data_IF_949315888907
#
_entry.id   IF_949315888907
#
_cell.length_a   1.000
_cell.length_b   1.000
_cell.length_c   1.000
_cell.angle_alpha   90.00
_cell.angle_beta   90.00
_cell.angle_gamma   90.00
#
_symmetry.space_group_name_H-M   'P 1'
#
loop_
_entity.id
_entity.type
_entity.pdbx_description
1 polymer ?
#
# COMPACT_ATOMS: atom_id res chain seq x y z
N UNK A 1 -1.14 -15.94 10.43
CA UNK A 1 -2.58 -16.48 11.50
C UNK A 1 -1.81 -17.50 12.03
N UNK A 2 -2.07 -18.35 11.48
CA UNK A 2 -1.99 -20.20 12.26
C UNK A 2 -0.41 -19.75 13.16
N UNK A 3 0.46 -19.81 12.51
CA UNK A 3 1.66 -19.89 12.87
C UNK A 3 1.68 -19.06 14.43
N UNK A 4 1.27 -17.87 14.31
CA UNK A 4 1.05 -17.02 15.45
C UNK A 4 0.21 -17.49 16.36
N UNK A 5 -1.31 -18.28 16.19
CA UNK A 5 -1.86 -18.81 17.07
C UNK A 5 -1.35 -20.17 17.60
N UNK A 6 -0.27 -21.08 16.83
CA UNK A 6 0.26 -21.88 17.37
C UNK A 6 1.31 -21.96 18.52
N UNK A 7 2.30 -20.29 18.44
CA UNK A 7 2.88 -19.83 18.82
C UNK A 7 2.49 -19.26 20.69
N UNK A 8 0.98 -19.38 20.44
CA UNK A 8 0.56 -18.68 21.79
C UNK A 8 0.12 -17.50 21.73
N UNK A 9 0.27 -16.63 20.95
CA UNK A 9 -0.29 -15.57 20.56
C UNK A 9 -1.58 -15.23 20.43
N UNK A 10 -2.36 -14.23 21.14
CA UNK A 10 -3.62 -14.06 21.23
C UNK A 10 -3.55 -13.19 20.04
N UNK A 11 -4.49 -13.38 18.89
CA UNK A 11 -4.78 -13.26 17.84
C UNK A 11 -6.22 -12.52 17.22
N UNK A 12 -6.26 -11.12 17.08
CA UNK A 12 -7.32 -10.49 16.31
C UNK A 12 -6.94 -10.59 14.78
N UNK A 13 -8.05 -11.32 14.24
CA UNK A 13 -8.02 -11.02 12.57
C UNK A 13 -9.26 -9.89 12.34
N UNK A 14 -9.00 -9.83 11.17
CA UNK A 14 -9.62 -8.53 10.41
C UNK A 14 -9.95 -7.59 11.68
N UNK A 15 -8.19 -7.12 11.73
CA UNK A 15 -8.12 -5.86 12.91
C UNK A 15 -8.47 -4.46 11.99
N UNK A 16 -8.93 -3.54 12.65
CA UNK A 16 -9.40 -2.51 12.23
C UNK A 16 -10.98 -2.51 11.77
N UNK A 17 -11.17 -3.77 11.23
CA UNK A 17 -12.29 -4.45 10.06
C UNK A 17 -11.96 -4.30 8.99
N UNK A 18 -10.84 -4.37 8.23
CA UNK A 18 -9.89 -4.61 7.32
C UNK A 18 -9.98 -5.97 7.15
N UNK A 19 -10.52 -7.10 6.20
CA UNK A 19 -10.79 -8.25 5.94
C UNK A 19 -9.22 -9.43 6.25
N UNK A 20 -8.24 -8.62 5.76
CA UNK A 20 -6.77 -9.32 5.55
C UNK A 20 -6.40 -9.16 6.62
N UNK A 21 -6.54 -8.12 7.46
CA UNK A 21 -5.60 -7.56 8.77
C UNK A 21 -5.47 -8.08 9.43
N UNK A 22 -4.28 -7.91 10.57
CA UNK A 22 -4.59 -8.98 11.52
C UNK A 22 -3.87 -8.42 12.61
N UNK A 23 -3.90 -8.35 14.14
CA UNK A 23 -3.12 -7.98 15.00
C UNK A 23 -3.01 -9.14 16.18
N UNK A 24 -1.78 -9.47 16.40
CA UNK A 24 -1.06 -10.48 18.00
C UNK A 24 -0.31 -9.63 18.61
N UNK A 25 -0.54 -10.64 20.13
CA UNK A 25 0.02 -10.21 21.12
C UNK A 25 0.56 -11.67 21.63
N UNK A 26 1.82 -11.10 22.11
CA UNK A 26 1.74 -12.15 23.50
C UNK A 26 2.61 -11.22 24.36
N UNK A 27 2.57 -11.70 25.70
CA UNK A 27 3.37 -11.49 26.96
C UNK A 27 3.94 -12.03 27.93
N UNK A 28 4.74 -11.91 28.30
CA UNK A 28 5.98 -12.32 29.56
C UNK A 28 6.03 -11.48 30.66
N UNK A 29 4.76 -10.80 31.16
CA UNK A 29 4.93 -10.50 32.51
C UNK A 29 5.15 -8.83 32.06
N UNK A 30 5.25 -7.71 32.94
CA UNK A 30 5.11 -6.79 33.28
C UNK A 30 6.26 -6.54 32.67
N UNK A 31 6.30 -5.03 31.61
CA UNK A 31 7.62 -4.30 30.58
C UNK A 31 6.80 -3.84 29.28
N UNK A 32 7.95 -3.24 28.30
CA UNK A 32 7.63 -2.52 27.33
C UNK A 32 6.96 -3.28 26.53
N UNK A 33 6.18 -2.72 25.54
CA UNK A 33 5.69 -3.36 24.34
C UNK A 33 6.74 -2.90 23.15
N UNK A 34 6.90 -4.31 22.87
CA UNK A 34 7.60 -4.47 21.14
C UNK A 34 6.97 -4.34 19.92
N UNK A 35 7.26 -3.81 19.20
CA UNK A 35 6.02 -4.21 18.11
C UNK A 35 7.38 -4.01 16.76
N UNK A 36 6.40 -5.17 15.95
CA UNK A 36 6.93 -5.24 14.59
C UNK A 36 6.03 -5.51 13.39
N UNK A 37 6.08 -5.17 12.28
CA UNK A 37 4.76 -6.02 11.51
C UNK A 37 5.23 -6.32 9.87
N UNK A 38 4.23 -7.43 9.65
CA UNK A 38 4.67 -7.67 8.56
C UNK A 38 3.51 -6.99 6.93
N UNK A 39 4.09 -6.53 6.05
CA UNK A 39 3.70 -6.68 4.74
C UNK A 39 3.46 -7.60 3.84
N UNK A 40 2.56 -7.74 3.12
CA UNK A 40 1.88 -9.07 2.29
C UNK A 40 1.20 -8.64 1.03
N UNK A 41 1.60 -7.81 0.51
CA UNK A 41 0.72 -7.07 -0.85
C UNK A 41 0.25 -8.25 -1.77
N UNK A 42 -0.89 -8.51 -1.95
CA UNK A 42 -0.94 -9.37 -3.47
C UNK A 42 -0.91 -8.30 -4.91
N UNK A 43 0.01 -8.06 -5.91
CA UNK A 43 0.19 -7.20 -7.03
C UNK A 43 0.00 -7.98 -8.36
N UNK A 44 -1.07 -7.21 -8.47
CA UNK A 44 -1.80 -7.83 -10.45
C UNK A 44 -0.13 -8.21 -11.31
N UNK A 45 -0.59 -8.70 -11.74
CA UNK A 45 0.47 -9.49 -13.09
C UNK A 45 1.39 -10.10 -12.11
N UNK A 46 1.51 -10.74 -10.86
CA UNK A 46 2.37 -11.94 -9.65
C UNK A 46 2.45 -12.82 -9.84
N UNK A 47 1.07 -13.50 -10.43
CA UNK A 47 0.85 -14.83 -9.49
C UNK A 47 1.50 -15.91 -10.40
N UNK A 48 2.39 -15.87 -9.73
CA UNK A 48 3.72 -16.67 -10.23
C UNK A 48 3.99 -18.60 -9.19
N UNK A 49 4.35 -19.49 -9.90
CA UNK A 49 4.45 -20.45 -9.16
C UNK A 49 5.71 -20.73 -8.00
N UNK A 50 5.97 -20.96 -7.09
CA UNK A 50 7.14 -21.11 -5.96
C UNK A 50 8.16 -22.01 -6.57
N UNK A 51 8.69 -20.97 -7.69
CA UNK A 51 10.05 -21.26 -8.64
C UNK A 51 10.90 -19.89 -8.77
N UNK A 52 12.05 -20.51 -8.73
CA UNK A 52 13.34 -19.23 -8.87
C UNK A 52 13.64 -18.92 -10.33
N UNK A 53 12.14 -18.81 -11.06
CA UNK A 53 12.26 -18.38 -12.65
C UNK A 53 10.75 -17.66 -12.86
N UNK A 54 10.87 -16.82 -13.77
CA UNK A 54 9.46 -16.47 -14.02
C UNK A 54 8.64 -17.61 -14.72
N UNK A 55 8.20 -17.93 -14.00
CA UNK A 55 6.40 -19.42 -14.71
C UNK A 55 5.41 -18.53 -13.98
N UNK A 56 4.46 -18.02 -14.27
CA UNK A 56 2.95 -18.16 -14.35
C UNK A 56 2.58 -19.45 -14.01
N UNK A 57 1.45 -18.86 -12.76
CA UNK A 57 0.71 -19.62 -12.34
C UNK A 57 -0.27 -20.22 -13.56
N UNK A 58 -0.20 -21.93 -14.24
CA UNK A 58 -1.34 -21.92 -15.15
C UNK A 58 -2.44 -21.89 -14.78
N UNK A 59 -3.35 -21.60 -15.39
CA UNK A 59 -4.90 -22.02 -15.37
C UNK A 59 -5.52 -20.04 -14.77
N UNK A 60 -4.67 -19.22 -14.59
CA UNK A 60 -4.89 -17.77 -14.05
C UNK A 60 -4.85 -17.09 -14.83
N UNK A 61 -5.17 -15.78 -15.22
CA UNK A 61 -5.03 -14.54 -16.07
C UNK A 61 -3.79 -13.93 -15.84
N UNK A 62 -3.47 -13.48 -16.78
CA UNK A 62 -1.86 -12.91 -16.92
C UNK A 62 -1.55 -11.41 -15.46
N UNK A 63 -2.82 -11.12 -15.21
CA UNK A 63 -3.12 -9.76 -15.13
C UNK A 63 -3.50 -10.82 -13.17
N UNK A 64 -3.96 -11.77 -12.58
CA UNK A 64 -4.00 -12.57 -11.59
C UNK A 64 -2.53 -11.98 -10.62
N UNK A 65 -3.21 -11.25 -9.49
CA UNK A 65 -2.57 -11.13 -8.35
C UNK A 65 -1.59 -12.06 -7.79
N UNK A 66 -0.27 -11.82 -7.41
CA UNK A 66 0.64 -13.05 -6.11
C UNK A 66 1.23 -12.22 -5.71
N UNK A 67 2.03 -12.56 -4.63
CA UNK A 67 3.07 -12.43 -4.05
C UNK A 67 4.25 -12.25 -4.12
N UNK A 68 4.86 -12.03 -5.29
CA UNK A 68 6.15 -11.93 -5.53
C UNK A 68 6.96 -10.91 -4.88
N UNK A 69 6.23 -9.72 -4.31
CA UNK A 69 6.94 -8.82 -3.87
C UNK A 69 7.62 -8.97 -3.27
N UNK A 70 8.45 -7.73 -2.76
CA UNK A 70 9.68 -7.78 -1.48
C UNK A 70 8.74 -7.79 -0.13
N UNK A 71 7.70 -7.40 0.09
CA UNK A 71 6.95 -7.34 1.08
C UNK A 71 6.61 -8.92 1.59
N UNK A 72 6.89 -9.87 0.70
CA UNK A 72 6.74 -11.24 0.99
C UNK A 72 8.05 -11.55 2.35
N UNK A 73 9.14 -10.97 1.48
CA UNK A 73 10.29 -11.91 2.55
C UNK A 73 10.18 -10.88 3.66
N UNK A 74 9.74 -9.31 3.92
CA UNK A 74 9.28 -8.63 5.05
C UNK A 74 8.89 -9.40 6.03
N UNK A 75 7.49 -9.34 5.38
CA UNK A 75 6.54 -10.43 6.67
C UNK A 75 7.48 -11.81 6.48
N UNK A 76 7.56 -12.67 6.36
CA UNK A 76 8.64 -13.76 6.90
C UNK A 76 9.65 -13.23 7.50
N UNK A 77 10.59 -12.29 7.31
CA UNK A 77 11.48 -11.89 8.25
C UNK A 77 11.16 -11.28 9.38
N UNK A 78 9.87 -10.19 9.39
CA UNK A 78 9.38 -9.93 10.59
C UNK A 78 8.57 -11.36 11.81
N UNK A 79 7.94 -12.22 11.23
CA UNK A 79 7.81 -13.11 11.67
C UNK A 79 8.62 -13.84 12.26
N UNK A 80 9.92 -14.38 11.59
CA UNK A 80 10.85 -14.91 12.15
C UNK A 80 11.27 -14.27 13.56
N UNK A 81 11.66 -13.13 13.05
CA UNK A 81 12.29 -12.17 14.55
C UNK A 81 11.79 -12.06 15.48
N UNK A 82 9.95 -12.34 15.33
CA UNK A 82 9.36 -12.11 16.17
C UNK A 82 9.19 -13.53 17.31
N UNK A 83 9.22 -14.33 16.42
CA UNK A 83 9.42 -15.60 17.07
C UNK A 83 10.73 -15.97 17.85
N UNK A 84 11.61 -15.60 17.28
CA UNK A 84 13.08 -15.50 17.89
C UNK A 84 13.10 -14.74 19.01
N UNK A 85 13.07 -13.45 18.98
CA UNK A 85 12.36 -12.61 20.40
C UNK A 85 12.00 -13.00 21.04
N UNK A 86 10.51 -14.08 21.00
CA UNK A 86 9.48 -14.61 22.15
C UNK A 86 10.83 -15.95 22.52
N UNK A 87 11.37 -16.50 21.57
CA UNK A 87 11.89 -17.52 22.85
C UNK A 87 13.47 -16.95 23.28
N UNK A 88 13.81 -15.74 22.79
CA UNK A 88 14.88 -15.41 24.07
C UNK A 88 14.33 -14.91 25.30
N UNK A 89 12.79 -14.19 25.18
CA UNK A 89 12.25 -13.64 26.15
C UNK A 89 12.34 -14.71 27.11
N UNK A 90 11.55 -15.78 27.05
CA UNK A 90 11.08 -17.14 27.41
C UNK A 90 12.34 -17.17 27.89
N UNK A 91 13.48 -17.87 27.38
CA UNK A 91 14.84 -18.65 27.96
C UNK A 91 15.76 -17.61 28.52
N UNK A 92 15.54 -16.54 28.73
CA UNK A 92 16.27 -15.06 29.37
C UNK A 92 15.52 -14.37 30.59
N UNK A 93 14.13 -15.00 30.90
CA UNK A 93 13.25 -14.60 31.80
C UNK A 93 13.58 -13.14 31.65
N UNK A 94 13.32 -12.55 30.20
CA UNK A 94 13.26 -11.27 30.25
C UNK A 94 11.64 -10.63 30.14
N UNK A 95 11.16 -10.03 30.93
CA UNK A 95 9.60 -9.36 31.03
C UNK A 95 8.89 -7.91 29.52
N UNK A 96 8.11 -8.20 29.75
CA UNK A 96 7.49 -7.40 28.42
C UNK A 96 6.80 -8.02 27.12
N UNK A 97 6.24 -7.35 26.73
CA UNK A 97 4.58 -7.62 25.34
C UNK A 97 5.56 -7.53 24.22
N UNK A 98 5.08 -8.24 23.46
CA UNK A 98 5.86 -8.11 21.68
C UNK A 98 4.29 -8.18 21.06
N UNK A 99 4.14 -7.13 19.86
CA UNK A 99 2.76 -7.37 19.59
C UNK A 99 3.42 -6.97 18.13
N UNK A 100 2.38 -7.39 17.32
CA UNK A 100 2.81 -7.74 15.80
C UNK A 100 1.85 -7.78 15.03
N UNK A 101 1.75 -6.85 13.78
CA UNK A 101 0.75 -6.21 12.84
C UNK A 101 1.02 -6.90 11.62
N UNK A 102 -0.34 -6.96 10.86
CA UNK A 102 -0.66 -7.58 9.77
C UNK A 102 -1.21 -6.64 8.89
N UNK A 103 -0.20 -5.93 7.76
CA UNK A 103 -0.50 -4.52 6.70
C UNK A 103 -0.74 -5.32 5.56
N UNK A 104 -1.73 -5.32 5.22
CA UNK A 104 -2.12 -5.52 3.89
C UNK A 104 -2.10 -3.96 3.12
N UNK A 105 -1.95 -4.34 1.45
CA UNK A 105 -2.16 -3.25 0.70
C UNK A 105 -1.34 -1.89 0.78
N UNK A 106 -0.22 -2.16 1.41
CA UNK A 106 0.66 -1.16 1.44
C UNK A 106 1.03 -0.27 0.57
N UNK A 107 1.53 -0.77 -0.76
CA UNK A 107 1.45 -0.12 -1.97
C UNK A 107 0.14 1.02 -2.36
N UNK A 108 -0.93 0.82 -1.58
CA UNK A 108 -2.49 1.98 -2.24
C UNK A 108 -2.29 2.67 -0.49
N UNK A 109 -1.28 2.61 0.24
CA UNK A 109 -1.17 3.08 1.73
C UNK A 109 -2.25 2.65 2.45
N UNK A 110 -2.90 1.74 2.83
CA UNK A 110 -4.33 1.32 3.05
C UNK A 110 -4.42 1.38 4.50
N UNK A 111 -3.36 -0.13 5.05
CA UNK A 111 -3.90 -0.46 6.18
C UNK A 111 -2.82 -0.07 7.44
N UNK A 112 -1.64 0.63 6.92
CA UNK A 112 -1.32 1.18 8.42
C UNK A 112 -1.78 2.40 9.02
N UNK A 113 -2.18 3.41 7.83
CA UNK A 113 -2.87 4.67 8.82
C UNK A 113 -4.53 4.30 9.44
N UNK A 114 -4.88 3.14 8.42
CA UNK A 114 -6.35 2.58 9.36
C UNK A 114 -6.47 2.33 10.76
N UNK A 115 -5.12 1.13 11.09
CA UNK A 115 -4.51 1.20 12.27
C UNK A 115 -4.30 1.96 13.22
N UNK A 116 -3.23 3.33 13.03
CA UNK A 116 -3.17 4.37 13.75
C UNK A 116 -4.11 5.26 14.18
N UNK A 117 -5.19 5.17 13.00
CA UNK A 117 -6.46 6.32 13.40
C UNK A 117 -6.98 5.60 13.96
N UNK A 118 -7.17 4.09 14.18
CA UNK A 118 -8.11 3.49 15.09
C UNK A 118 -7.42 3.03 16.84
N UNK A 119 -6.42 3.49 16.99
CA UNK A 119 -5.39 3.55 17.93
C UNK A 119 -4.45 2.37 18.47
N UNK A 120 -4.08 1.11 17.32
CA UNK A 120 -3.80 0.24 17.44
C UNK A 120 -2.56 -0.04 17.44
N UNK A 121 -1.61 1.42 17.57
CA UNK A 121 -0.04 1.94 17.74
C UNK A 121 0.34 2.60 19.32
N UNK A 122 -1.23 3.36 19.62
CA UNK A 122 -0.91 4.06 20.78
C UNK A 122 0.10 3.93 21.92
N UNK A 123 -0.40 2.32 21.92
CA UNK A 123 0.32 1.34 23.50
C UNK A 123 2.00 0.78 23.33
N UNK A 124 2.06 1.19 22.09
CA UNK A 124 3.76 0.54 21.73
C UNK A 124 4.48 1.53 21.99
N UNK A 125 5.84 1.20 23.00
CA UNK A 125 7.03 1.71 23.80
C UNK A 125 7.95 1.81 22.36
N UNK A 126 8.52 0.99 21.54
CA UNK A 126 9.00 0.75 20.40
C UNK A 126 8.60 -0.56 19.07
N UNK A 127 8.90 0.34 17.91
CA UNK A 127 8.74 -0.62 17.11
C UNK A 127 10.17 -0.75 15.91
N UNK A 128 10.56 -1.72 15.44
CA UNK A 128 11.30 -1.82 14.40
C UNK A 128 10.63 -2.41 13.42
N UNK A 129 11.42 -2.01 11.98
CA UNK A 129 10.52 -1.65 10.57
C UNK A 129 11.77 -2.29 10.29
N UNK A 130 11.63 -2.95 9.20
CA UNK A 130 12.89 -3.74 8.21
C UNK A 130 11.90 -3.76 6.91
N UNK A 131 12.67 -3.40 5.57
CA UNK A 131 12.51 -3.28 4.27
C UNK A 131 13.50 -4.00 3.49
N UNK A 132 13.47 -5.06 2.72
CA UNK A 132 14.01 -5.69 2.22
C UNK A 132 14.51 -4.16 0.63
N UNK A 133 15.54 -4.17 0.62
CA UNK A 133 15.61 -3.13 -0.96
C UNK A 133 17.14 -4.02 -1.55
N UNK A 134 16.65 -3.88 -2.67
CA UNK A 134 17.50 -3.93 -4.05
C UNK A 134 18.28 -3.42 -4.58
N UNK A 135 19.70 -3.56 -3.88
CA UNK A 135 20.81 -2.27 -4.64
C UNK A 135 21.60 -2.67 -4.74
N UNK A 136 22.15 -3.21 -6.14
CA UNK A 136 23.51 -3.70 -6.53
C UNK A 136 24.38 -2.33 -6.41
N UNK A 137 25.95 -2.65 -5.72
CA UNK A 137 26.42 -3.79 -5.55
C UNK A 137 26.61 -3.89 -4.06
N UNK A 138 25.27 -3.48 -3.26
CA UNK A 138 25.22 -3.32 -1.97
C UNK A 138 24.47 -4.03 -1.38
N UNK A 139 24.37 -5.88 -1.54
CA UNK A 139 24.29 -6.12 -1.08
C UNK A 139 24.87 -7.01 0.23
N UNK A 140 24.23 -7.29 1.58
CA UNK A 140 24.82 -7.79 2.53
C UNK A 140 24.99 -6.60 3.21
N UNK A 141 24.26 -5.10 2.74
CA UNK A 141 24.15 -4.07 3.70
C UNK A 141 22.86 -3.90 4.08
N UNK A 142 23.14 -3.25 5.26
CA UNK A 142 22.16 -2.82 6.03
C UNK A 142 21.89 -1.51 6.61
N UNK A 143 21.50 -0.89 6.03
CA UNK A 143 21.09 1.06 6.52
C UNK A 143 20.30 1.25 7.90
N UNK A 144 20.84 2.16 8.43
CA UNK A 144 19.70 2.35 9.86
C UNK A 144 19.58 3.61 9.53
N UNK A 145 17.95 4.04 10.43
CA UNK A 145 17.99 5.33 10.53
C UNK A 145 17.62 6.20 9.17
N UNK A 146 16.95 4.96 8.57
CA UNK A 146 16.25 5.21 6.94
C UNK A 146 14.55 5.94 7.30
N UNK A 147 14.91 7.57 7.03
CA UNK A 147 13.38 8.28 7.02
C UNK A 147 12.84 7.82 5.93
N UNK A 148 11.86 7.85 5.84
CA UNK A 148 11.09 7.83 4.38
C UNK A 148 9.78 8.73 4.19
N UNK A 149 10.07 9.48 2.94
CA UNK A 149 9.18 10.79 2.64
C UNK A 149 7.79 10.46 2.63
N UNK A 150 6.87 11.34 3.01
CA UNK A 150 5.51 11.26 2.94
C UNK A 150 4.82 11.22 1.64
N UNK A 151 4.26 10.25 1.77
CA UNK A 151 3.48 10.11 0.13
C UNK A 151 1.63 10.41 0.30
N UNK A 152 1.38 11.47 -0.92
CA UNK A 152 -0.05 11.42 -0.97
C UNK A 152 -0.51 11.22 -2.45
N UNK A 153 -1.28 10.54 -2.24
CA UNK A 153 -2.32 9.76 -3.50
C UNK A 153 -3.61 10.54 -3.71
N UNK A 154 -3.77 11.31 -4.52
CA UNK A 154 -5.13 11.91 -4.77
C UNK A 154 -5.82 11.35 -6.14
N UNK A 155 -6.83 10.77 -6.04
CA UNK A 155 -7.88 10.77 -7.16
C UNK A 155 -8.80 11.45 -7.72
N UNK A 156 -8.63 12.19 -9.04
CA UNK A 156 -9.60 13.58 -9.52
C UNK A 156 -10.27 12.94 -10.31
N UNK A 157 -11.65 13.19 -10.44
CA UNK A 157 -12.69 12.44 -11.23
C UNK A 157 -13.49 13.37 -11.50
N UNK A 158 -13.23 13.40 -12.66
CA UNK A 158 -13.46 14.41 -13.93
C UNK A 158 -15.28 13.52 -14.38
N UNK A 159 -16.50 14.55 -14.04
CA UNK A 159 -17.95 14.54 -14.46
C UNK A 159 -18.47 15.41 -14.92
N UNK A 160 -19.47 15.34 -15.90
CA UNK A 160 -19.79 16.33 -16.39
C UNK A 160 -21.43 16.49 -15.77
N UNK A 161 -21.90 17.07 -15.22
CA UNK A 161 -22.95 17.25 -14.70
C UNK A 161 -24.71 17.84 -15.45
N UNK A 162 -25.23 18.19 -15.04
CA UNK A 162 -26.47 18.31 -15.76
C UNK A 162 -26.17 18.50 -17.23
N UNK A 163 -25.89 17.13 -17.46
CA UNK A 163 -25.92 16.90 -19.01
C UNK A 163 -27.26 17.40 -20.29
N UNK A 164 -28.19 17.58 -19.23
CA UNK A 164 -30.07 18.22 -19.91
C UNK A 164 -29.77 19.62 -20.28
N UNK A 165 -28.99 20.22 -18.91
CA UNK A 165 -29.22 21.91 -19.20
C UNK A 165 -27.99 22.20 -20.56
N UNK A 166 -27.18 21.36 -20.77
CA UNK A 166 -26.27 21.40 -22.19
C UNK A 166 -26.87 20.56 -23.52
N UNK A 167 -27.99 20.05 -23.61
CA UNK A 167 -28.50 19.91 -24.20
C UNK A 167 -29.84 20.08 -24.56
N UNK A 168 -30.04 21.31 -25.64
CA UNK A 168 -31.33 21.51 -26.08
C UNK A 168 -32.22 20.66 -26.56
N UNK A 169 -33.52 20.61 -26.52
CA UNK A 169 -34.28 19.11 -26.85
C UNK A 169 -34.45 18.91 -28.56
N UNK A 170 -33.74 19.50 -29.26
CA UNK A 170 -33.31 18.63 -30.73
C UNK A 170 -32.12 17.78 -31.27
N UNK A 171 -31.29 17.85 -29.80
CA UNK A 171 -30.20 17.08 -29.88
C UNK A 171 -29.94 15.78 -29.69
N UNK A 172 -31.28 15.76 -28.80
CA UNK A 172 -31.26 13.85 -28.39
C UNK A 172 -31.07 13.30 -29.67
N UNK A 173 -31.64 13.68 -30.88
CA UNK A 173 -31.14 12.83 -32.57
C UNK A 173 -30.56 12.42 -32.73
N UNK A 174 -28.82 13.27 -32.37
CA UNK A 174 -27.75 13.51 -32.68
C UNK A 174 -26.85 12.26 -32.57
N UNK A 175 -26.12 11.82 -33.86
CA UNK A 175 -25.73 10.46 -33.86
C UNK A 175 -24.63 10.61 -32.76
N UNK A 176 -23.84 9.64 -32.03
CA UNK A 176 -22.80 9.62 -31.21
C UNK A 176 -21.46 10.03 -31.80
N UNK A 177 -21.14 10.57 -32.91
CA UNK A 177 -20.42 11.09 -33.66
C UNK A 177 -20.50 12.32 -33.60
N UNK A 178 -19.08 13.01 -33.09
CA UNK A 178 -18.96 14.31 -33.32
C UNK A 178 -19.18 14.98 -34.46
N UNK A 179 -19.73 15.63 -34.80
CA UNK A 179 -20.32 16.57 -36.24
C UNK A 179 -19.15 17.76 -36.37
N UNK A 180 -18.95 17.60 -37.64
CA UNK A 180 -17.89 18.74 -37.89
C UNK A 180 -18.04 20.01 -38.10
N UNK A 181 -19.46 20.17 -37.91
CA UNK A 181 -20.45 21.03 -38.08
C UNK A 181 -20.91 21.52 -36.82
N UNK A 182 -21.05 21.13 -35.74
CA UNK A 182 -21.95 21.68 -34.83
C UNK A 182 -21.34 22.95 -34.08
N UNK A 183 -22.55 24.14 -34.00
CA UNK A 183 -22.04 25.32 -33.48
C UNK A 183 -21.66 25.09 -32.38
N UNK A 184 -21.92 24.50 -31.31
CA UNK A 184 -22.27 24.70 -29.62
C UNK A 184 -21.33 23.19 -29.56
N UNK A 185 -20.49 23.71 -28.85
CA UNK A 185 -19.53 22.06 -28.00
C UNK A 185 -19.88 21.87 -26.45
N UNK A 186 -19.90 20.52 -26.99
CA UNK A 186 -20.53 20.68 -25.32
C UNK A 186 -19.27 20.16 -24.71
N UNK A 187 -19.19 20.66 -23.04
CA UNK A 187 -18.25 20.83 -22.25
C UNK A 187 -17.87 19.25 -22.08
N UNK A 188 -16.68 18.76 -21.99
CA UNK A 188 -16.30 17.71 -22.31
C UNK A 188 -14.85 17.20 -20.44
N UNK A 189 -15.51 15.78 -20.14
CA UNK A 189 -14.07 15.79 -18.64
C UNK A 189 -12.88 15.42 -19.29
N UNK A 190 -12.61 14.48 -20.57
CA UNK A 190 -11.81 14.43 -21.11
C UNK A 190 -10.81 15.60 -21.06
N UNK A 191 -11.61 16.99 -21.82
CA UNK A 191 -10.46 18.05 -21.82
C UNK A 191 -10.17 18.89 -20.48
N UNK A 192 -10.93 18.61 -19.65
CA UNK A 192 -10.85 19.38 -18.22
C UNK A 192 -9.85 18.44 -17.33
N UNK A 193 -9.84 16.96 -17.44
CA UNK A 193 -8.66 16.33 -17.35
C UNK A 193 -7.30 15.71 -17.86
N UNK A 194 -7.35 16.38 -19.14
CA UNK A 194 -6.12 16.83 -20.27
C UNK A 194 -5.40 18.69 -19.39
N UNK A 195 -6.30 19.31 -19.32
CA UNK A 195 -5.99 20.77 -18.90
C UNK A 195 -5.31 20.75 -17.67
N UNK A 196 -6.28 19.82 -16.43
CA UNK A 196 -4.92 19.55 -15.02
C UNK A 196 -4.19 18.98 -15.08
N UNK A 197 -4.08 17.97 -15.97
CA UNK A 197 -2.25 17.04 -16.37
C UNK A 197 -1.65 17.83 -16.63
N UNK A 198 -1.91 18.54 -18.05
CA UNK A 198 -0.58 19.86 -18.13
C UNK A 198 -0.59 20.72 -17.36
N UNK A 199 -0.98 21.31 -16.90
CA UNK A 199 -1.04 22.18 -16.05
C UNK A 199 -0.03 21.57 -14.75
N UNK A 200 -0.46 20.31 -14.14
CA UNK A 200 0.41 19.26 -13.18
C UNK A 200 1.79 19.58 -13.48
N UNK A 201 1.98 18.65 -14.73
CA UNK A 201 3.05 18.84 -15.46
C UNK A 201 4.27 19.70 -15.49
N UNK A 202 3.90 21.31 -15.93
CA UNK A 202 4.33 22.79 -16.17
C UNK A 202 4.73 23.15 -14.94
N UNK A 203 3.85 22.76 -13.62
CA UNK A 203 3.71 23.30 -12.56
C UNK A 203 4.92 22.25 -12.13
N UNK A 204 5.35 20.91 -12.33
CA UNK A 204 6.10 20.06 -12.00
C UNK A 204 7.61 20.55 -12.35
N UNK A 205 7.57 20.76 -13.81
CA UNK A 205 8.41 20.52 -14.93
C UNK A 205 9.37 22.22 -14.34
N UNK A 206 8.41 23.46 -13.70
CA UNK A 206 8.61 24.75 -13.54
C UNK A 206 9.07 24.67 -11.96
N UNK A 207 8.62 24.67 -11.24
CA UNK A 207 8.72 24.43 -9.95
C UNK A 207 9.43 23.38 -9.00
N UNK A 208 9.32 22.50 -9.01
CA UNK A 208 9.93 21.00 -8.75
C UNK A 208 11.62 20.61 -9.47
N UNK A 209 12.10 21.20 -10.44
CA UNK A 209 13.22 20.20 -11.12
C UNK A 209 14.48 20.65 -10.12
N UNK A 210 14.56 21.55 -9.31
CA UNK A 210 15.29 21.64 -8.65
C UNK A 210 15.38 20.66 -6.86
N UNK A 211 14.04 20.33 -6.40
CA UNK A 211 13.33 19.76 -5.37
C UNK A 211 14.62 18.57 -4.97
N UNK A 212 14.97 18.23 -3.96
CA UNK A 212 15.57 17.14 -3.97
C UNK A 212 14.48 16.58 -2.62
N UNK A 213 13.97 16.78 -2.27
CA UNK A 213 12.71 16.39 -0.90
C UNK A 213 11.50 15.87 -1.39
N UNK A 214 11.09 16.10 -2.30
CA UNK A 214 9.47 15.67 -3.06
C UNK A 214 9.59 15.51 -4.58
N UNK A 215 8.57 14.71 -5.08
CA UNK A 215 7.91 14.60 -6.51
C UNK A 215 7.07 14.34 -6.17
N UNK A 216 6.40 14.59 -7.78
CA UNK A 216 5.06 14.44 -8.04
C UNK A 216 5.19 13.67 -9.75
N UNK A 217 4.13 12.83 -9.09
CA UNK A 217 3.75 11.16 -10.85
C UNK A 217 2.15 11.80 -10.84
N UNK A 218 1.84 11.95 -11.95
CA UNK A 218 1.00 12.01 -12.86
C UNK A 218 0.44 10.61 -13.45
N UNK A 219 -1.09 9.63 -13.15
CA UNK A 219 -1.13 8.49 -14.22
C UNK A 219 -3.35 9.02 -14.33
N UNK A 220 -2.97 8.66 -15.46
CA UNK A 220 -4.31 8.87 -16.17
C UNK A 220 -4.43 7.44 -16.68
#
# INVERSE_FOLDING_TARGET
VEILKKNNFKVEECSAGMPTAFCAEWENGPGPTLATYAEYDAVPGQCQDAVPFKKPRAGFSENASGHTDPHSALGISALGGLLATKAAMQKFNLSGKLYFTGEPAEKLRGSKPIHAAKGYYDNIDAMISFHPCYMLPWCNTVRWDIHCGAAYALIYRFEIKNKEEWLEEDITNLAPIPQSHAEVRLPSADEALIQMYTSSRNLRDTMLPHSKSWSMNEII
#
